data_IF_016193689707
#
_entry.id   IF_016193689707
#
_cell.length_a   1.000
_cell.length_b   1.000
_cell.length_c   1.000
_cell.angle_alpha   90.00
_cell.angle_beta   90.00
_cell.angle_gamma   90.00
#
_symmetry.space_group_name_H-M   'P 1'
#
loop_
_entity.id
_entity.type
_entity.pdbx_description
1 polymer ?
#
# COMPACT_ATOMS: atom_id res chain seq x y z
N UNK A 1 -41.44 -23.15 -16.10
CA UNK A 1 -40.35 -22.41 -16.02
C UNK A 1 -39.27 -22.99 -14.99
N UNK A 2 -37.91 -22.42 -16.19
CA UNK A 2 -36.62 -22.86 -15.19
C UNK A 2 -36.41 -22.21 -14.75
N UNK A 3 -36.24 -23.03 -12.96
CA UNK A 3 -34.91 -22.89 -12.16
C UNK A 3 -33.66 -22.38 -12.48
N UNK A 4 -33.35 -20.99 -12.27
CA UNK A 4 -32.07 -20.59 -12.12
C UNK A 4 -31.48 -20.99 -11.25
N UNK A 5 -30.48 -21.70 -11.53
CA UNK A 5 -29.48 -22.69 -9.90
C UNK A 5 -28.45 -21.75 -10.26
N UNK A 6 -29.00 -20.97 -8.18
CA UNK A 6 -28.02 -19.77 -7.72
C UNK A 6 -26.79 -20.25 -7.42
N UNK A 7 -26.14 -21.58 -7.87
CA UNK A 7 -24.82 -21.79 -7.62
C UNK A 7 -24.01 -21.26 -8.28
N UNK A 8 -24.25 -20.34 -9.72
CA UNK A 8 -22.98 -20.17 -10.53
C UNK A 8 -22.73 -18.86 -10.62
N UNK A 9 -23.16 -18.47 -9.91
CA UNK A 9 -23.41 -16.31 -9.56
C UNK A 9 -22.26 -16.59 -8.34
N UNK A 10 -22.15 -16.84 -7.39
CA UNK A 10 -21.99 -16.51 -5.84
C UNK A 10 -19.84 -16.89 -6.03
N UNK A 11 -19.35 -17.51 -7.15
CA UNK A 11 -17.79 -17.51 -6.80
C UNK A 11 -17.42 -16.25 -7.79
N UNK A 12 -17.58 -15.53 -8.53
CA UNK A 12 -17.62 -14.47 -9.80
C UNK A 12 -17.90 -13.55 -8.66
N UNK A 13 -18.79 -13.28 -7.71
CA UNK A 13 -19.15 -11.84 -6.45
C UNK A 13 -17.77 -12.21 -5.25
N UNK A 14 -17.64 -13.44 -5.17
CA UNK A 14 -16.63 -13.29 -3.88
C UNK A 14 -15.16 -12.38 -4.02
N UNK A 15 -15.03 -12.69 -5.62
CA UNK A 15 -13.78 -11.76 -6.25
C UNK A 15 -13.54 -10.58 -6.30
N UNK A 16 -14.62 -10.21 -6.75
CA UNK A 16 -15.10 -8.61 -7.12
C UNK A 16 -15.47 -8.09 -6.23
N UNK A 17 -15.47 -6.37 -5.84
CA UNK A 17 -16.30 -5.83 -5.68
C UNK A 17 -17.63 -5.52 -5.80
N UNK A 18 -18.67 -5.13 -4.46
CA UNK A 18 -19.91 -4.87 -4.60
C UNK A 18 -20.13 -3.77 -3.64
N UNK A 19 -21.56 -3.27 -4.09
CA UNK A 19 -22.15 -1.93 -3.07
C UNK A 19 -21.96 -2.28 -1.21
N UNK A 20 -21.89 -3.71 -1.30
CA UNK A 20 -21.75 -3.41 0.32
C UNK A 20 -20.62 -4.18 0.65
N UNK A 21 -19.52 -4.60 0.44
CA UNK A 21 -18.82 -5.29 0.71
C UNK A 21 -17.51 -5.14 -0.28
N UNK A 22 -16.42 -5.29 0.16
CA UNK A 22 -15.17 -5.45 -0.75
C UNK A 22 -14.50 -6.78 -1.04
N UNK A 23 -14.66 -7.20 -2.36
CA UNK A 23 -14.23 -8.47 -3.07
C UNK A 23 -12.41 -9.11 -1.94
N UNK A 24 -12.68 -10.55 -2.62
CA UNK A 24 -11.32 -10.98 -2.18
C UNK A 24 -9.92 -10.41 -2.42
N UNK A 25 -9.40 -10.05 -3.91
CA UNK A 25 -8.60 -9.37 -4.27
C UNK A 25 -8.51 -7.86 -3.58
N UNK A 26 -9.22 -7.51 -3.62
CA UNK A 26 -9.31 -6.15 -2.66
C UNK A 26 -9.07 -6.08 -1.26
N UNK A 27 -9.59 -6.98 -0.64
CA UNK A 27 -8.97 -7.16 0.75
C UNK A 27 -7.36 -7.60 0.99
N UNK A 28 -7.61 -8.93 -0.06
CA UNK A 28 -5.83 -9.61 0.20
C UNK A 28 -5.31 -8.47 -0.10
N UNK A 29 -5.35 -7.42 -1.19
CA UNK A 29 -3.92 -6.45 -1.39
C UNK A 29 -4.20 -5.23 -0.44
N UNK A 30 -5.44 -4.91 0.04
CA UNK A 30 -5.38 -4.25 1.15
C UNK A 30 -4.63 -4.80 2.64
N UNK A 31 -4.73 -6.02 3.05
CA UNK A 31 -3.95 -6.08 4.29
C UNK A 31 -2.43 -6.94 3.78
N UNK A 32 -2.33 -7.62 3.06
CA UNK A 32 -0.94 -7.42 2.20
C UNK A 32 -0.23 -6.62 2.32
N UNK A 33 -0.60 -4.91 1.41
CA UNK A 33 -0.03 -3.89 1.71
C UNK A 33 0.06 -3.12 3.39
N UNK A 34 -1.05 -3.52 4.26
CA UNK A 34 -1.24 -2.72 5.61
C UNK A 34 0.11 -3.35 5.85
N UNK A 35 0.29 -4.97 5.88
CA UNK A 35 1.33 -5.47 6.87
C UNK A 35 3.04 -5.22 6.63
N UNK A 36 2.95 -4.81 4.93
CA UNK A 36 4.03 -4.42 4.28
C UNK A 36 4.56 -2.82 4.80
N UNK A 37 3.58 -2.31 5.02
CA UNK A 37 3.74 -0.55 5.60
C UNK A 37 4.23 -0.74 7.07
N UNK A 38 3.12 -1.56 8.23
CA UNK A 38 3.78 -1.53 9.22
C UNK A 38 5.11 -2.40 9.52
N UNK A 39 5.70 -3.28 8.72
CA UNK A 39 7.22 -3.59 8.43
C UNK A 39 7.65 -1.99 8.27
N UNK A 40 7.50 -1.42 7.06
CA UNK A 40 8.29 0.18 6.73
C UNK A 40 8.43 0.56 8.00
N UNK A 41 7.18 0.98 8.53
CA UNK A 41 7.41 1.54 9.61
C UNK A 41 8.51 1.30 10.92
N UNK A 42 8.28 0.29 11.33
CA UNK A 42 9.21 -0.81 12.33
C UNK A 42 10.38 -0.30 11.44
N UNK A 43 10.79 -0.77 10.40
CA UNK A 43 11.86 -0.63 10.21
C UNK A 43 12.90 0.70 10.14
N UNK A 44 11.40 1.55 9.95
CA UNK A 44 12.19 2.69 9.63
C UNK A 44 12.19 4.10 11.59
N UNK A 45 11.82 3.12 12.41
CA UNK A 45 11.63 3.46 13.40
C UNK A 45 12.93 3.08 14.24
N UNK A 46 13.18 1.62 13.88
CA UNK A 46 14.39 1.20 14.40
C UNK A 46 15.73 1.43 14.57
N UNK A 47 16.06 1.63 13.16
CA UNK A 47 17.24 2.58 13.07
C UNK A 47 17.49 4.22 13.57
N UNK A 48 16.10 4.92 13.66
CA UNK A 48 15.92 6.25 14.40
C UNK A 48 16.80 6.02 16.08
N UNK A 49 15.98 4.87 16.23
CA UNK A 49 16.46 4.29 17.90
C UNK A 49 17.52 4.16 18.12
N UNK A 50 18.71 3.01 17.48
CA UNK A 50 19.90 2.74 17.47
C UNK A 50 20.18 2.34 15.87
N UNK A 51 21.52 2.99 15.85
CA UNK A 51 22.56 3.13 13.97
C UNK A 51 22.48 1.55 14.41
N UNK A 52 22.61 0.08 14.74
CA UNK A 52 22.97 -1.04 15.01
C UNK A 52 21.79 -1.83 13.78
N UNK A 53 20.26 -0.86 13.66
CA UNK A 53 19.03 -1.76 13.25
C UNK A 53 19.55 -1.47 11.76
N UNK A 54 20.55 -0.22 11.06
CA UNK A 54 20.74 -0.06 9.76
C UNK A 54 20.71 -1.42 8.78
N UNK A 55 21.58 -2.50 9.54
CA UNK A 55 21.31 -3.97 8.66
C UNK A 55 19.64 -4.14 8.49
N UNK A 56 18.87 -3.57 8.68
CA UNK A 56 17.71 -3.67 7.98
C UNK A 56 17.31 -3.23 6.74
N UNK A 57 18.48 -2.17 6.41
CA UNK A 57 18.23 -1.30 5.32
C UNK A 57 18.26 -2.80 3.91
N UNK A 58 18.16 -3.22 3.70
CA UNK A 58 18.27 -4.41 3.01
C UNK A 58 16.99 -5.48 2.82
N UNK A 59 16.36 -4.92 3.48
CA UNK A 59 14.95 -6.04 3.85
C UNK A 59 14.21 -4.52 3.82
N UNK A 60 14.12 -2.90 4.18
CA UNK A 60 13.22 -2.12 4.01
C UNK A 60 13.42 -1.94 1.80
N UNK A 61 14.45 -2.28 1.56
CA UNK A 61 14.62 -1.64 -0.01
C UNK A 61 13.56 -2.90 -0.56
N UNK A 62 13.92 -4.33 0.13
CA UNK A 62 13.33 -5.40 -0.77
C UNK A 62 11.77 -5.59 -0.51
N UNK A 63 11.17 -5.27 1.10
CA UNK A 63 9.84 -4.74 1.22
C UNK A 63 9.24 -3.77 0.35
N UNK A 64 9.96 -2.06 0.36
CA UNK A 64 9.27 -1.25 -0.33
C UNK A 64 9.40 -1.23 -1.88
N UNK A 65 9.96 -2.33 -2.28
CA UNK A 65 10.14 -2.42 -3.65
C UNK A 65 8.98 -3.57 -3.97
N UNK A 66 8.71 -4.36 -3.48
CA UNK A 66 7.16 -5.39 -3.27
C UNK A 66 6.19 -4.55 -2.96
N UNK A 67 6.10 -3.59 -2.37
CA UNK A 67 5.13 -2.89 -1.80
C UNK A 67 4.85 -1.80 -3.19
N UNK A 68 6.20 -1.47 -3.85
CA UNK A 68 5.82 -0.38 -5.06
C UNK A 68 4.78 -1.18 -6.48
N UNK A 69 5.20 -2.58 -6.41
CA UNK A 69 4.45 -3.85 -6.65
C UNK A 69 3.14 -3.50 -6.38
N UNK A 70 2.77 -3.50 -5.52
CA UNK A 70 1.60 -4.54 -4.65
C UNK A 70 0.65 -2.78 -4.97
N UNK A 71 0.96 -1.60 -5.20
CA UNK A 71 0.50 -0.23 -5.37
C UNK A 71 -0.28 -0.13 -6.23
N UNK A 72 0.39 -0.43 -7.32
CA UNK A 72 0.46 -0.41 -8.74
C UNK A 72 -0.87 -1.30 -8.91
N UNK A 73 -0.69 -2.66 -8.76
CA UNK A 73 -1.68 -4.06 -8.60
C UNK A 73 -2.97 -3.43 -7.95
N UNK A 74 -2.96 -2.74 -6.92
CA UNK A 74 -4.09 -2.28 -5.98
C UNK A 74 -5.00 -1.10 -7.03
N UNK A 75 -3.79 0.25 -7.78
CA UNK A 75 -4.21 0.84 -8.22
C UNK A 75 -5.14 0.61 -9.59
N UNK A 76 -4.67 -0.30 -10.23
CA UNK A 76 -5.63 -0.88 -11.31
C UNK A 76 -6.74 -1.68 -11.05
N UNK A 77 -6.27 -2.21 -10.09
CA UNK A 77 -7.30 -3.02 -9.66
C UNK A 77 -8.57 -2.21 -8.83
N UNK A 78 -8.59 -1.26 -8.51
CA UNK A 78 -9.11 -0.31 -7.95
C UNK A 78 -9.62 0.72 -9.08
N UNK A 79 -9.44 0.67 -10.34
CA UNK A 79 -10.12 1.91 -11.58
C UNK A 79 -10.98 0.62 -12.27
N UNK A 80 -10.61 -0.80 -12.40
CA UNK A 80 -11.46 -1.80 -12.89
C UNK A 80 -12.47 -2.18 -11.97
N UNK A 81 -12.92 -2.24 -10.59
CA UNK A 81 -13.92 -2.35 -9.95
C UNK A 81 -14.87 -0.76 -9.39
N UNK A 82 -14.18 0.77 -10.14
CA UNK A 82 -14.70 1.67 -9.34
C UNK A 82 -16.30 1.72 -9.75
N UNK A 83 -16.34 1.51 -10.52
CA UNK A 83 -18.32 1.69 -10.74
C UNK A 83 -18.89 -0.02 -9.89
N UNK A 84 -17.99 -0.65 -9.00
CA UNK A 84 -18.84 -1.81 -7.96
C UNK A 84 -18.73 -1.61 -6.57
N UNK A 85 -17.87 -0.78 -6.00
CA UNK A 85 -17.38 -0.18 -4.99
C UNK A 85 -18.59 0.35 -4.12
N UNK A 86 -18.41 -0.12 -2.85
CA UNK A 86 -19.75 0.77 -1.68
C UNK A 86 -19.40 2.22 -2.19
N UNK A 87 -20.20 2.68 -1.76
CA UNK A 87 -20.35 4.36 -1.99
C UNK A 87 -19.90 4.99 -0.86
N UNK A 88 -18.87 5.87 -0.69
CA UNK A 88 -18.10 6.77 0.23
C UNK A 88 -18.61 8.07 -0.44
N UNK A 89 -18.73 8.98 1.31
CA UNK A 89 -18.56 10.68 1.17
C UNK A 89 -17.46 11.34 0.84
N UNK A 90 -17.46 12.48 -0.12
CA UNK A 90 -16.70 13.18 -0.69
C UNK A 90 -15.38 13.49 0.32
N UNK A 91 -15.00 13.54 1.37
CA UNK A 91 -14.09 13.61 2.57
C UNK A 91 -13.58 12.50 2.53
N UNK A 92 -14.55 11.10 2.29
CA UNK A 92 -13.53 9.99 2.49
C UNK A 92 -12.89 9.33 1.24
N UNK A 93 -13.12 9.96 0.11
CA UNK A 93 -12.48 9.37 -1.12
C UNK A 93 -11.08 10.50 -1.22
N UNK A 94 -11.48 11.96 -0.61
CA UNK A 94 -10.33 12.68 -0.69
C UNK A 94 -9.10 11.92 0.24
N UNK A 95 -9.33 11.40 1.57
CA UNK A 95 -8.68 11.05 2.40
C UNK A 95 -7.70 9.64 1.85
N UNK A 96 -8.49 8.70 0.73
CA UNK A 96 -8.22 7.75 -0.08
C UNK A 96 -7.19 8.04 -1.01
N UNK A 97 -7.23 9.39 -1.99
CA UNK A 97 -6.66 9.57 -2.65
C UNK A 97 -4.95 10.18 -2.22
N UNK A 98 -5.46 11.45 -1.17
CA UNK A 98 -4.14 11.66 -0.71
C UNK A 98 -2.96 10.31 -0.12
N UNK A 99 -3.96 9.35 0.54
CA UNK A 99 -3.53 8.19 0.98
C UNK A 99 -2.33 7.39 -0.15
N UNK A 100 -3.57 7.21 -1.63
CA UNK A 100 -2.98 6.85 -3.01
C UNK A 100 -1.94 7.25 -3.50
N UNK A 101 -1.50 8.88 -3.54
CA UNK A 101 -0.73 9.51 -4.17
C UNK A 101 0.96 9.63 -3.30
N UNK A 102 0.08 9.44 -1.96
CA UNK A 102 1.95 9.22 -1.37
C UNK A 102 2.43 7.66 -1.24
N UNK A 103 1.19 6.97 -1.06
CA UNK A 103 1.56 5.14 -1.42
C UNK A 103 3.01 5.32 -2.71
N UNK A 104 2.17 5.76 -3.63
CA UNK A 104 2.76 5.72 -5.10
C UNK A 104 3.96 6.29 -4.88
N UNK A 105 4.19 7.94 -4.24
CA UNK A 105 5.14 8.89 -4.25
C UNK A 105 6.70 8.25 -3.53
N UNK A 106 6.36 7.77 -2.66
CA UNK A 106 7.35 7.76 -1.29
C UNK A 106 8.27 6.47 -1.80
N UNK A 107 7.46 5.65 -2.19
CA UNK A 107 8.48 4.30 -3.08
C UNK A 107 9.16 4.33 -4.14
N UNK A 108 8.48 5.13 -5.12
CA UNK A 108 9.10 5.88 -6.36
C UNK A 108 10.36 6.85 -6.37
N UNK A 109 10.35 7.39 -4.76
CA UNK A 109 11.56 8.47 -4.76
C UNK A 109 12.26 7.53 -3.82
N UNK A 110 11.96 6.57 -3.20
CA UNK A 110 12.98 5.75 -3.16
C UNK A 110 14.15 4.64 -4.20
N UNK A 111 12.96 4.51 -5.08
CA UNK A 111 13.43 3.82 -6.00
C UNK A 111 14.27 4.74 -7.02
N UNK A 112 14.27 6.28 -7.24
CA UNK A 112 14.76 7.02 -7.86
C UNK A 112 16.00 7.46 -7.41
N UNK A 113 16.23 7.45 -6.18
CA UNK A 113 17.06 7.82 -5.02
C UNK A 113 18.34 6.34 -4.89
N UNK A 114 17.61 5.30 -4.98
CA UNK A 114 18.46 4.00 -5.26
C UNK A 114 19.55 4.02 -6.52
N UNK A 115 18.89 4.11 -7.21
CA UNK A 115 19.40 4.17 -8.78
C UNK A 115 20.39 5.31 -8.79
N UNK A 116 20.24 6.72 -8.44
CA UNK A 116 21.17 7.77 -8.45
C UNK A 116 21.73 7.58 -7.49
N UNK A 117 22.08 6.62 -6.34
CA UNK A 117 22.92 7.10 -5.53
C UNK A 117 24.46 6.49 -5.81
N UNK A 118 24.57 5.66 -6.75
CA UNK A 118 25.76 4.45 -7.16
C UNK A 118 26.53 3.99 -6.07
N UNK A 119 25.45 3.06 -5.53
CA UNK A 119 25.84 2.12 -4.43
C UNK A 119 25.67 0.89 -4.81
N UNK A 120 25.98 0.47 -5.90
CA UNK A 120 25.34 -0.82 -6.28
C UNK A 120 24.16 -1.44 -6.89
N UNK A 121 23.68 -2.36 -7.21
CA UNK A 121 22.48 -3.29 -7.38
C UNK A 121 21.39 -3.17 -6.52
N UNK A 122 20.03 -2.76 -6.90
CA UNK A 122 19.02 -3.02 -6.12
C UNK A 122 18.67 -4.10 -6.25
N UNK A 123 19.21 -5.44 -4.78
CA UNK A 123 18.59 -6.39 -4.35
C UNK A 123 17.06 -6.94 -3.86
N UNK A 124 16.07 -7.40 -4.39
CA UNK A 124 15.19 -8.16 -3.67
C UNK A 124 15.09 -9.09 -3.09
N UNK A 125 14.83 -9.48 -1.94
CA UNK A 125 15.74 -10.90 -1.80
C UNK A 125 16.64 -11.99 -1.88
N UNK A 126 17.68 -11.00 -2.40
CA UNK A 126 18.43 -11.69 -2.80
C UNK A 126 18.55 -11.61 -4.45
N UNK A 127 17.69 -11.22 -5.25
CA UNK A 127 17.14 -11.13 -7.04
C UNK A 127 17.79 -9.84 -7.29
N UNK A 128 18.77 -9.93 -8.03
CA UNK A 128 18.43 -8.45 -8.81
C UNK A 128 17.56 -7.87 -9.27
N UNK A 129 16.97 -6.71 -9.17
CA UNK A 129 16.17 -5.99 -10.19
C UNK A 129 16.15 -4.84 -10.61
N UNK A 130 17.65 -4.31 -10.08
CA UNK A 130 17.82 -2.89 -10.80
C UNK A 130 19.43 -3.00 -10.78
N UNK A 131 20.05 -2.50 -11.51
CA UNK A 131 21.34 -2.17 -11.72
C UNK A 131 22.15 -1.37 -10.82
N UNK A 132 21.35 -0.11 -11.10
CA UNK A 132 21.85 1.32 -10.70
C UNK A 132 22.58 2.51 -11.65
N UNK A 133 22.72 3.15 -11.28
CA UNK A 133 23.75 4.14 -12.23
C UNK A 133 25.07 4.14 -12.20
N UNK A 134 25.97 4.00 -12.61
CA UNK A 134 27.80 3.88 -11.95
C UNK A 134 28.09 5.22 -11.46
N UNK A 135 27.47 6.33 -11.95
CA UNK A 135 27.83 7.10 -11.73
C UNK A 135 27.01 8.07 -10.43
N UNK A 136 27.25 8.61 -9.41
CA UNK A 136 25.90 9.36 -8.29
C UNK A 136 25.43 10.53 -9.06
N UNK A 137 24.02 10.30 -9.23
CA UNK A 137 23.10 11.53 -10.27
C UNK A 137 23.09 12.40 -8.76
N UNK A 138 23.36 13.17 -8.77
CA UNK A 138 23.32 14.17 -7.48
C UNK A 138 21.11 14.89 -7.07
N UNK A 139 20.80 14.98 -8.43
CA UNK A 139 19.06 15.06 -8.53
C UNK A 139 18.43 14.41 -7.91
N UNK A 140 18.96 12.93 -8.26
CA UNK A 140 17.61 12.07 -7.68
C UNK A 140 18.57 11.89 -6.18
N UNK A 141 19.45 11.74 -5.72
CA UNK A 141 20.07 11.04 -4.67
C UNK A 141 19.13 12.75 -3.69
N UNK A 142 19.56 13.65 -3.88
CA UNK A 142 18.90 15.34 -3.28
C UNK A 142 17.41 15.34 -3.46
N UNK A 143 16.88 13.95 -3.89
CA UNK A 143 15.04 14.41 -4.28
C UNK A 143 14.58 13.51 -3.68
N UNK A 144 15.45 12.50 -3.03
CA UNK A 144 15.37 11.19 -2.33
C UNK A 144 15.98 11.69 -0.56
N UNK A 145 17.00 12.41 -0.76
CA UNK A 145 16.78 12.95 0.74
C UNK A 145 16.08 13.87 1.67
N UNK A 146 15.53 14.54 0.51
CA UNK A 146 14.86 15.59 0.73
C UNK A 146 13.36 15.09 1.06
N UNK A 147 12.96 14.10 0.24
CA UNK A 147 11.56 13.85 0.31
C UNK A 147 11.02 12.75 1.33
N UNK A 148 11.66 11.95 0.32
CA UNK A 148 11.38 10.32 1.12
C UNK A 148 11.24 10.00 2.62
N UNK A 149 12.18 10.37 3.08
CA UNK A 149 11.56 10.19 4.61
C UNK A 149 10.36 11.19 5.28
N UNK A 150 10.31 12.20 5.09
CA UNK A 150 9.28 13.61 5.04
C UNK A 150 7.94 12.54 4.50
N UNK A 151 8.09 12.47 3.63
CA UNK A 151 6.34 11.87 2.79
C UNK A 151 6.41 10.54 3.32
N UNK A 152 6.98 10.09 3.87
CA UNK A 152 6.89 8.50 4.24
C UNK A 152 6.00 8.88 5.82
N UNK A 153 6.51 9.68 6.74
CA UNK A 153 6.02 9.93 8.06
C UNK A 153 5.29 10.57 7.85
N UNK A 154 5.17 11.44 6.63
CA UNK A 154 3.45 11.91 6.60
C UNK A 154 2.33 11.22 5.88
N UNK A 155 2.81 9.92 4.77
CA UNK A 155 1.93 8.73 5.04
C UNK A 155 1.30 7.51 6.11
N UNK A 156 2.46 8.06 6.82
CA UNK A 156 2.28 7.35 8.11
C UNK A 156 0.90 7.76 9.59
N UNK A 157 1.13 9.26 9.35
CA UNK A 157 0.38 9.68 9.79
C UNK A 157 -0.90 9.65 9.87
N UNK A 158 -1.24 10.05 8.14
CA UNK A 158 -2.82 9.44 7.42
C UNK A 158 -3.17 8.25 7.28
N UNK A 159 -2.03 7.19 7.42
CA UNK A 159 -2.65 6.00 7.80
C UNK A 159 -3.27 5.43 9.06
N UNK A 160 -2.32 6.29 10.30
CA UNK A 160 -3.23 6.32 11.30
C UNK A 160 -4.24 7.29 11.51
N UNK A 161 -4.54 7.52 11.17
CA UNK A 161 -6.03 8.72 10.97
C UNK A 161 -7.18 7.59 10.61
N UNK A 162 -6.25 7.19 9.35
CA UNK A 162 -7.59 6.22 8.57
C UNK A 162 -7.97 5.12 9.33
N UNK A 163 -7.46 4.73 10.03
CA UNK A 163 -7.09 3.66 10.73
C UNK A 163 -8.28 3.82 12.15
N UNK A 164 -7.81 5.11 12.39
CA UNK A 164 -8.58 5.73 13.68
C UNK A 164 -10.12 6.05 13.36
N UNK A 165 -9.85 6.81 12.15
CA UNK A 165 -11.81 6.84 12.37
C UNK A 165 -12.45 5.90 11.75
N UNK A 166 -11.37 4.29 10.86
CA UNK A 166 -12.09 3.33 10.52
C UNK A 166 -12.52 2.83 12.04
N UNK A 167 -12.11 2.89 12.66
CA UNK A 167 -12.16 2.25 14.63
C UNK A 167 -13.91 3.15 14.90
N UNK A 168 -13.55 4.48 14.54
CA UNK A 168 -14.47 5.28 15.16
C UNK A 168 -15.68 5.28 14.51
N UNK A 169 -15.81 4.66 13.10
CA UNK A 169 -17.39 4.35 12.20
C UNK A 169 -17.56 3.22 12.33
N UNK A 170 -16.50 2.10 12.76
CA UNK A 170 -17.31 0.71 13.20
C UNK A 170 -17.87 0.82 14.66
N UNK A 171 -17.25 1.64 15.72
CA UNK A 171 -17.68 1.78 17.04
C UNK A 171 -19.34 2.85 16.75
N UNK A 172 -19.69 3.31 16.10
CA UNK A 172 -20.96 4.50 15.95
C UNK A 172 -21.64 3.18 14.89
N UNK A 173 -21.76 2.16 14.60
CA UNK A 173 -22.26 0.48 14.31
C UNK A 173 -22.19 0.88 12.31
N UNK A 174 -21.47 1.51 11.68
CA UNK A 174 -21.69 1.88 10.56
C UNK A 174 -20.95 0.48 9.70
N UNK A 175 -20.23 -0.54 10.37
CA UNK A 175 -19.88 -1.59 10.33
C UNK A 175 -18.55 -1.84 8.88
N UNK A 176 -17.63 -0.52 8.99
CA UNK A 176 -16.51 -0.36 8.26
C UNK A 176 -15.73 -1.46 7.89
N UNK A 177 -14.91 -1.54 9.09
CA UNK A 177 -14.06 -2.73 8.83
C UNK A 177 -14.71 -3.64 8.42
N UNK A 178 -15.76 -4.63 8.57
CA UNK A 178 -16.44 -6.08 8.08
C UNK A 178 -16.43 -5.87 6.43
N UNK A 179 -16.55 -4.50 5.78
CA UNK A 179 -16.29 -4.49 4.29
C UNK A 179 -14.85 -4.88 4.20
N UNK A 180 -14.38 -4.47 4.75
CA UNK A 180 -12.59 -5.46 4.60
C UNK A 180 -12.45 -6.16 4.74
N UNK A 181 -13.14 -6.93 6.03
CA UNK A 181 -12.74 -8.65 6.35
C UNK A 181 -13.92 -9.24 6.09
N UNK A 182 -14.86 -9.20 5.24
CA UNK A 182 -15.67 -9.75 4.35
C UNK A 182 -16.97 -10.65 4.93
N UNK A 183 -17.94 -10.53 4.78
CA UNK A 183 -18.75 -11.12 4.92
C UNK A 183 -18.66 -12.28 6.63
N UNK A 184 -19.39 -12.49 7.47
CA UNK A 184 -19.41 -13.47 8.24
C UNK A 184 -20.26 -14.61 7.52
N UNK A 185 -19.89 -16.03 7.27
CA UNK A 185 -20.48 -17.18 7.42
C UNK A 185 -21.48 -17.12 8.12
#
# INVERSE_FOLDING_TARGET
MRRLNPTHNYQGTLMQDTPQYYGTISRLLHWLMAAAFAFMLFTAIMWNINEDYYSLMGYHKSVGTVLAVLIVLRVVWSAINASRRPLSAPVVKLGHAALYLLMIAVPFIGLIRQYGAARGPLNVFGIEVMTGSPEKIEWMVNLGNAAHGKLAFLLFFLAAGHIVMAVIHQLRGEKIINRMIGPRR
#
